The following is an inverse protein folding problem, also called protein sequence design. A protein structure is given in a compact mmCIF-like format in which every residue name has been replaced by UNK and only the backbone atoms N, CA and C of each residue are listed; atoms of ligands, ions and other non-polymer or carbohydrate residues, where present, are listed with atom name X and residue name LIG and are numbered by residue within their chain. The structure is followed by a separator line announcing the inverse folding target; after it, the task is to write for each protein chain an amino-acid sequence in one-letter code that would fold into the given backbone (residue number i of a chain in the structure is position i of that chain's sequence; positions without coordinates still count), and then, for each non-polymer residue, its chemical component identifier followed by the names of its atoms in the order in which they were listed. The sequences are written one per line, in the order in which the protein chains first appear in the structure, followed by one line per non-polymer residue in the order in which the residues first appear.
data_IF_634608404362
#
_entry.id   IF_634608404362
#
_cell.length_a   1.000
_cell.length_b   1.000
_cell.length_c   1.000
_cell.angle_alpha   90.00
_cell.angle_beta   90.00
_cell.angle_gamma   90.00
#
_symmetry.space_group_name_H-M   'P 1'
#
loop_
_entity.id
_entity.type
_entity.pdbx_description
1 polymer ?
#
# COMPACT_ATOMS: atom_id res chain seq x y z
N UNK A 1 -6.82 20.11 11.46
CA UNK A 1 -5.79 18.67 10.66
C UNK A 1 -6.55 17.64 10.02
N UNK A 2 -6.64 17.98 8.74
CA UNK A 2 -7.03 16.91 7.78
C UNK A 2 -7.20 15.87 8.39
N UNK A 3 -8.54 15.17 8.25
CA UNK A 3 -8.59 13.74 8.22
C UNK A 3 -8.34 12.46 7.08
N UNK A 4 -6.95 12.22 7.13
CA UNK A 4 -6.43 11.63 6.19
C UNK A 4 -6.58 10.12 6.41
N UNK A 5 -7.30 9.68 5.22
CA UNK A 5 -7.26 8.26 5.40
C UNK A 5 -7.00 7.38 6.36
N UNK A 6 -5.75 7.45 6.43
CA UNK A 6 -4.58 7.00 7.11
C UNK A 6 -5.46 6.52 8.66
N UNK A 7 -5.77 7.73 9.12
CA UNK A 7 -6.04 7.73 10.50
C UNK A 7 -7.15 6.89 10.79
N UNK A 8 -8.22 6.14 9.73
CA UNK A 8 -9.42 5.88 9.98
C UNK A 8 -9.06 4.33 9.81
N UNK A 9 -7.60 4.03 8.98
CA UNK A 9 -7.27 2.58 9.23
C UNK A 9 -6.44 2.37 10.14
N UNK A 10 -5.94 3.25 10.86
CA UNK A 10 -4.91 3.27 11.67
C UNK A 10 -4.85 3.63 13.31
N UNK A 11 -6.08 2.72 13.77
CA UNK A 11 -6.83 2.96 14.81
C UNK A 11 -5.84 1.25 15.35
N UNK A 12 -4.17 1.82 15.62
CA UNK A 12 -3.36 1.14 16.47
C UNK A 12 -3.92 -0.27 17.41
N UNK A 13 -5.02 -0.72 17.31
CA UNK A 13 -5.47 -1.57 18.43
C UNK A 13 -5.74 -3.06 17.26
N UNK A 14 -5.36 -3.14 15.78
CA UNK A 14 -5.71 -3.94 14.99
C UNK A 14 -4.81 -3.83 14.08
N UNK A 15 -3.28 -3.51 14.39
CA UNK A 15 -2.64 -4.31 13.64
C UNK A 15 -1.97 -3.46 12.05
N UNK A 16 -2.50 -2.44 11.10
CA UNK A 16 -1.86 -1.88 10.17
C UNK A 16 -0.55 -2.19 9.55
N UNK A 17 0.64 -2.06 10.44
CA UNK A 17 2.30 -2.47 10.60
C UNK A 17 2.47 -3.62 10.81
N UNK A 18 1.58 -4.27 11.70
CA UNK A 18 2.69 -5.63 12.06
C UNK A 18 1.67 -6.49 11.10
N UNK A 19 1.00 -6.42 10.27
CA UNK A 19 0.34 -7.43 9.63
C UNK A 19 1.38 -8.07 8.57
N UNK A 20 1.49 -9.55 7.92
CA UNK A 20 2.45 -9.93 6.90
C UNK A 20 2.16 -9.03 6.04
N UNK A 21 0.66 -8.25 5.99
CA UNK A 21 0.05 -8.09 4.53
C UNK A 21 1.01 -6.59 4.12
N UNK A 22 1.37 -6.11 4.98
CA UNK A 22 1.91 -4.38 4.99
C UNK A 22 3.68 -4.67 4.35
N UNK A 23 4.32 -6.17 4.71
CA UNK A 23 5.83 -6.52 4.49
C UNK A 23 5.69 -7.88 3.91
N UNK A 24 6.87 -8.10 2.66
CA UNK A 24 7.53 -6.86 2.36
C UNK A 24 7.22 -5.46 1.65
N UNK A 25 7.82 -4.61 1.55
CA UNK A 25 7.43 -3.10 1.03
C UNK A 25 8.17 -3.26 0.04
N UNK A 26 7.46 -3.21 -1.23
CA UNK A 26 8.34 -2.86 -2.88
C UNK A 26 8.70 -0.74 -2.40
N UNK A 27 10.08 -1.17 -2.97
CA UNK A 27 10.54 -0.02 -2.69
C UNK A 27 10.93 0.43 -4.54
N UNK A 28 11.05 1.71 -5.05
CA UNK A 28 11.30 2.33 -6.03
C UNK A 28 13.53 2.29 -5.65
N UNK A 29 14.09 2.03 -7.17
CA UNK A 29 15.68 3.21 -6.84
C UNK A 29 15.90 3.80 -5.88
N UNK A 30 14.96 5.20 -6.05
CA UNK A 30 15.03 6.21 -5.21
C UNK A 30 14.24 6.07 -3.91
N UNK A 31 13.50 5.43 -3.42
CA UNK A 31 13.24 5.12 -1.89
C UNK A 31 14.18 4.07 -1.69
N UNK A 32 14.65 3.25 -2.18
CA UNK A 32 15.79 2.53 -1.25
C UNK A 32 17.11 3.16 -1.13
N UNK A 33 16.82 4.44 -2.08
CA UNK A 33 17.88 5.61 -1.49
C UNK A 33 17.85 6.34 -0.09
N UNK A 34 16.52 6.14 -0.72
CA UNK A 34 15.75 7.21 0.62
C UNK A 34 15.59 6.31 1.94
N UNK A 35 15.14 5.62 2.22
CA UNK A 35 14.57 4.22 3.27
C UNK A 35 15.90 3.52 3.12
N UNK A 36 17.16 3.33 3.95
CA UNK A 36 17.85 2.14 3.99
C UNK A 36 17.78 0.79 4.85
N UNK A 37 16.98 1.80 5.80
CA UNK A 37 16.98 0.42 7.27
C UNK A 37 15.72 -0.33 6.17
N UNK A 38 14.65 0.15 5.71
CA UNK A 38 13.49 -0.40 4.42
C UNK A 38 13.93 -1.83 3.66
N UNK A 39 15.14 -1.02 2.96
CA UNK A 39 15.70 -1.48 1.59
C UNK A 39 16.68 -2.77 2.22
N UNK A 40 16.94 -2.96 3.09
CA UNK A 40 17.99 -4.14 4.33
C UNK A 40 17.21 -4.75 4.98
N UNK A 41 15.59 -4.59 5.31
CA UNK A 41 14.98 -5.67 6.45
C UNK A 41 14.83 -6.77 5.94
N UNK A 42 14.84 -7.89 7.16
CA UNK A 42 14.35 -8.97 6.87
C UNK A 42 13.03 -9.14 6.71
N UNK A 43 12.19 -10.05 5.77
CA UNK A 43 10.58 -9.92 5.45
C UNK A 43 9.80 -9.58 6.98
N UNK A 44 10.66 -10.71 8.01
CA UNK A 44 9.61 -11.37 8.85
C UNK A 44 9.62 -10.23 10.43
N UNK A 45 10.30 -8.87 10.00
CA UNK A 45 10.50 -7.96 11.12
C UNK A 45 9.39 -7.07 11.11
N UNK A 46 9.08 -6.23 12.27
CA UNK A 46 8.31 -4.88 12.64
C UNK A 46 8.96 -4.17 11.41
N UNK A 47 8.26 -3.11 11.15
CA UNK A 47 8.62 -1.79 9.78
C UNK A 47 9.76 -1.15 11.05
N UNK A 48 10.70 -0.30 10.58
CA UNK A 48 11.69 -0.06 11.52
C UNK A 48 11.15 1.32 11.49
N UNK A 49 10.37 1.94 10.95
CA UNK A 49 9.83 3.13 11.13
C UNK A 49 8.57 3.26 12.44
N UNK A 50 8.16 2.26 13.04
CA UNK A 50 7.03 2.28 14.24
C UNK A 50 7.41 3.13 15.16
N UNK A 51 6.88 3.83 15.88
CA UNK A 51 7.45 4.73 16.61
C UNK A 51 6.88 4.54 17.98
N UNK A 52 7.36 4.49 19.41
CA UNK A 52 6.97 3.52 20.52
C UNK A 52 5.46 3.93 21.03
N UNK A 53 4.33 4.27 20.07
CA UNK A 53 2.95 4.02 20.18
C UNK A 53 2.64 3.14 18.92
N UNK A 54 3.61 2.04 18.35
CA UNK A 54 3.13 1.34 17.25
C UNK A 54 2.54 2.18 16.28
N UNK A 55 2.83 3.39 15.45
CA UNK A 55 2.08 4.69 14.65
C UNK A 55 3.14 4.45 13.90
N UNK A 56 3.26 4.79 12.42
CA UNK A 56 4.29 5.34 11.44
C UNK A 56 5.04 6.30 11.70
N UNK A 57 6.18 6.44 12.29
CA UNK A 57 6.80 7.98 12.40
C UNK A 57 7.39 8.53 11.05
N UNK A 58 7.19 8.18 10.05
CA UNK A 58 7.64 8.87 8.85
C UNK A 58 6.03 9.06 7.99
N UNK A 59 5.27 8.86 8.65
CA UNK A 59 3.89 9.16 7.78
C UNK A 59 3.87 9.74 6.69
N UNK A 60 3.99 11.34 6.93
CA UNK A 60 4.47 12.37 5.77
C UNK A 60 5.11 12.44 4.62
N UNK A 61 6.61 11.14 4.78
CA UNK A 61 6.97 10.62 4.24
C UNK A 61 7.17 9.52 3.55
N UNK A 62 6.08 8.89 3.79
CA UNK A 62 6.03 7.22 3.54
C UNK A 62 6.14 6.69 2.28
N UNK A 63 7.02 5.64 2.33
CA UNK A 63 6.79 5.16 0.56
C UNK A 63 6.11 5.02 0.10
N UNK A 64 6.16 5.06 -1.67
CA UNK A 64 4.87 4.44 -2.31
C UNK A 64 3.68 3.49 -2.29
N UNK A 65 4.04 2.50 -1.93
CA UNK A 65 3.67 0.94 -1.62
C UNK A 65 2.93 1.65 -0.43
N UNK A 66 3.64 1.92 0.78
CA UNK A 66 2.20 2.09 1.75
C UNK A 66 1.55 2.70 1.86
N UNK A 67 1.67 3.73 1.11
CA UNK A 67 0.38 5.13 0.38
C UNK A 67 -0.68 4.29 -0.45
N UNK A 68 -0.37 3.14 -1.00
CA UNK A 68 -1.75 2.33 -1.48
C UNK A 68 -2.74 1.67 -0.63
N UNK A 69 -1.82 0.98 0.74
CA UNK A 69 -2.66 0.13 1.56
C UNK A 69 -3.86 1.50 1.92
N UNK A 70 -5.52 0.54 2.43
CA UNK A 70 -5.59 -0.87 2.31
C UNK A 70 -5.75 -1.01 0.33
N UNK A 71 -5.31 -0.43 -0.52
CA UNK A 71 -5.73 -0.92 -1.74
C UNK A 71 -4.19 -1.41 -2.77
N UNK A 72 -4.53 -2.07 -3.50
CA UNK A 72 -3.54 -2.64 -3.97
C UNK A 72 -3.55 -2.66 -5.70
N UNK A 73 -3.01 -3.04 -6.74
CA UNK A 73 -2.61 -3.08 -7.87
C UNK A 73 -1.88 -4.16 -8.54
N UNK A 74 -2.99 -4.41 -9.19
CA UNK A 74 -3.32 -6.28 -9.64
C UNK A 74 -3.21 -6.42 -10.93
N UNK A 75 -2.26 -6.59 -11.78
CA UNK A 75 -2.49 -6.63 -13.74
C UNK A 75 -3.04 -8.10 -13.98
N UNK A 76 -4.00 -7.55 -15.25
CA UNK A 76 -5.17 -8.56 -15.44
C UNK A 76 -4.57 -8.48 -17.04
N UNK A 77 -4.35 -9.71 -17.68
CA UNK A 77 -4.26 -9.11 -19.21
C UNK A 77 -3.27 -8.14 -19.81
N UNK A 78 -2.82 -7.78 -19.31
CA UNK A 78 -1.62 -6.13 -19.65
C UNK A 78 -2.32 -5.07 -19.16
N UNK A 79 -3.61 -4.90 -18.42
CA UNK A 79 -4.25 -3.84 -17.46
C UNK A 79 -3.89 -3.49 -16.26
N UNK A 80 -4.06 -2.50 -15.70
CA UNK A 80 -3.84 -2.67 -14.05
C UNK A 80 -5.13 -2.72 -13.52
N UNK A 81 -5.65 -3.05 -12.79
CA UNK A 81 -6.61 -3.07 -11.85
C UNK A 81 -6.62 -2.58 -10.11
N UNK A 82 -7.47 -2.16 -9.50
CA UNK A 82 -7.56 -1.86 -8.21
C UNK A 82 -8.19 -2.74 -7.52
N UNK A 83 -7.48 -3.72 -6.29
CA UNK A 83 -7.90 -4.44 -5.56
C UNK A 83 -8.03 -3.42 -4.24
N UNK A 84 -8.54 -3.94 -3.11
CA UNK A 84 -8.45 -3.50 -1.89
C UNK A 84 -8.41 -5.19 -0.94
N UNK A 85 -7.47 -4.96 -0.10
CA UNK A 85 -7.78 -6.33 1.05
C UNK A 85 -8.62 -6.44 2.19
N UNK A 86 -9.14 -7.62 2.11
CA UNK A 86 -10.29 -8.23 2.78
C UNK A 86 -9.74 -8.15 4.50
N UNK A 87 -9.13 -7.08 4.89
CA UNK A 87 -8.63 -7.24 6.42
C UNK A 87 -9.36 -6.33 7.21
N UNK A 88 -9.50 -6.04 8.28
CA UNK A 88 -9.67 -5.70 9.47
C UNK A 88 -9.53 -4.13 9.83
N UNK A 89 -9.80 -3.58 8.24
CA UNK A 89 -9.93 -2.00 8.69
C UNK A 89 -11.38 -1.47 7.92
N UNK A 90 -11.38 -0.12 9.07
CA UNK A 90 -13.07 0.26 8.39
C UNK A 90 -12.93 0.94 6.84
N UNK A 91 -11.91 1.50 5.87
CA UNK A 91 -11.64 1.30 4.82
C UNK A 91 -12.04 0.44 3.71
N UNK A 92 -11.84 -0.73 4.25
CA UNK A 92 -11.98 -2.36 3.68
C UNK A 92 -13.62 -2.76 3.66
N UNK A 93 -14.45 -2.00 4.85
CA UNK A 93 -15.83 -2.03 5.28
C UNK A 93 -16.36 -1.31 4.53
N UNK A 94 -15.94 -0.53 3.66
CA UNK A 94 -16.65 0.73 3.20
C UNK A 94 -17.40 0.21 1.69
N UNK A 95 -18.57 0.52 1.32
CA UNK A 95 -19.14 -0.13 -0.18
C UNK A 95 -18.55 1.38 -1.46
N UNK A 96 -17.91 2.71 -0.92
CA UNK A 96 -17.42 3.74 -1.74
C UNK A 96 -15.92 3.51 -1.67
N UNK A 97 -15.05 3.29 -2.20
CA UNK A 97 -13.83 3.70 -2.43
C UNK A 97 -13.47 5.03 -3.53
N UNK A 98 -14.09 5.22 -5.04
CA UNK A 98 -13.71 5.90 -5.60
C UNK A 98 -13.00 7.56 -5.32
N UNK A 99 -13.45 8.21 -3.86
CA UNK A 99 -12.63 9.27 -3.50
C UNK A 99 -11.08 8.71 -3.23
N UNK A 100 -10.91 7.62 -2.59
CA UNK A 100 -9.77 7.40 -2.44
C UNK A 100 -8.96 6.76 -3.45
N UNK A 101 -9.70 6.43 -4.84
CA UNK A 101 -8.98 5.90 -5.37
C UNK A 101 -8.32 7.12 -6.80
N UNK A 102 -9.28 7.90 -6.89
CA UNK A 102 -8.86 9.21 -7.72
C UNK A 102 -7.77 10.24 -6.63
N UNK A 103 -7.89 10.20 -5.66
CA UNK A 103 -6.54 10.66 -5.05
C UNK A 103 -5.08 9.45 -5.54
N UNK A 104 -5.94 8.40 -5.02
CA UNK A 104 -4.15 7.55 -5.53
C UNK A 104 -3.98 7.89 -7.02
N UNK A 105 -5.30 7.95 -7.71
CA UNK A 105 -4.37 8.21 -9.14
C UNK A 105 -4.02 9.35 -9.38
N UNK A 106 -3.92 10.31 -8.45
CA UNK A 106 -3.51 11.76 -8.90
C UNK A 106 -2.69 11.96 -8.26
N UNK A 107 -1.70 11.23 -6.95
CA UNK A 107 -1.23 11.61 -6.20
C UNK A 107 0.11 10.40 -5.82
N UNK A 108 -0.27 9.05 -6.45
CA UNK A 108 0.85 7.71 -6.45
C UNK A 108 1.29 7.62 -7.59
N UNK A 109 0.33 7.03 -8.41
CA UNK A 109 0.16 6.50 -10.00
C UNK A 109 1.20 7.13 -10.36
N UNK A 110 1.13 8.46 -11.00
CA UNK A 110 2.08 9.45 -11.69
C UNK A 110 3.38 8.12 -11.26
N UNK A 111 3.94 8.61 -10.16
CA UNK A 111 5.49 8.13 -9.79
C UNK A 111 5.51 6.53 -9.79
N UNK A 112 4.39 5.33 -9.55
CA UNK A 112 4.53 4.29 -9.45
C UNK A 112 4.65 3.68 -11.00
N UNK A 113 3.83 4.88 -12.34
CA UNK A 113 3.49 3.32 -13.78
C UNK A 113 4.48 3.19 -14.21
N UNK A 114 6.03 3.72 -14.16
CA UNK A 114 6.72 2.88 -14.84
C UNK A 114 7.24 1.54 -14.16
N UNK A 115 6.75 1.41 -12.48
CA UNK A 115 6.99 0.35 -11.82
C UNK A 115 5.57 -0.74 -11.38
N UNK A 116 4.37 -0.49 -12.21
CA UNK A 116 3.70 -1.39 -12.09
C UNK A 116 4.06 -2.72 -12.35
N UNK A 117 4.65 -3.12 -13.69
CA UNK A 117 4.78 -3.95 -13.70
C UNK A 117 5.35 -5.05 -13.02
N UNK A 118 6.51 -4.62 -12.54
CA UNK A 118 7.63 -5.20 -11.54
C UNK A 118 6.85 -5.27 -10.09
N UNK A 119 6.29 -4.18 -9.79
CA UNK A 119 5.39 -3.93 -8.40
C UNK A 119 4.02 -5.22 -8.76
N UNK A 120 3.34 -5.05 -9.58
CA UNK A 120 2.26 -6.77 -9.76
C UNK A 120 3.03 -7.89 -9.11
N UNK A 121 4.65 -7.87 -10.26
CA UNK A 121 4.53 -9.04 -10.00
C UNK A 121 5.90 -9.55 -8.68
N UNK A 122 6.16 -8.29 -7.70
CA UNK A 122 6.28 -8.71 -6.30
C UNK A 122 5.15 -8.92 -5.85
N UNK A 123 3.85 -8.14 -5.59
CA UNK A 123 2.74 -8.57 -4.68
C UNK A 123 2.35 -9.27 -5.39
N UNK A 124 2.24 -10.41 -6.57
CA UNK A 124 1.73 -11.79 -7.18
C UNK A 124 2.40 -13.10 -6.13
N UNK A 125 3.62 -12.51 -6.45
CA UNK A 125 4.66 -13.57 -5.32
C UNK A 125 4.66 -13.83 -4.08
N UNK A 126 4.64 -12.68 -3.43
CA UNK A 126 4.52 -12.81 -2.04
C UNK A 126 3.05 -12.71 -1.57
N UNK A 127 1.88 -11.87 -2.13
CA UNK A 127 0.71 -11.94 -0.72
C UNK A 127 -0.39 -12.47 -1.64
N UNK A 128 -0.62 -12.02 -3.30
CA UNK A 128 -2.15 -11.80 -3.66
C UNK A 128 -2.47 -13.39 -3.55
N UNK A 129 -1.64 -14.49 -3.50
CA UNK A 129 -1.92 -16.05 -3.39
C UNK A 129 -2.62 -16.40 -1.83
N UNK A 130 -2.09 -15.69 -1.35
CA UNK A 130 -2.12 -16.16 0.42
C UNK A 130 -2.98 -14.79 1.50
N UNK A 131 -3.47 -13.67 0.76
CA UNK A 131 -4.48 -13.26 1.33
C UNK A 131 -5.89 -12.87 0.51
N UNK A 132 -7.07 -12.73 1.30
CA UNK A 132 -8.62 -12.43 0.56
C UNK A 132 -8.66 -11.20 0.01
N UNK A 133 -8.79 -10.63 -0.99
CA UNK A 133 -9.14 -9.71 -1.93
C UNK A 133 -10.17 -9.53 -2.42
N UNK A 134 -10.13 -8.46 -3.08
CA UNK A 134 -11.54 -7.72 -3.74
C UNK A 134 -10.91 -7.12 -5.43
N UNK A 135 -11.30 -7.61 -6.02
CA UNK A 135 -10.97 -6.95 -7.68
C UNK A 135 -11.63 -5.41 -7.70
N UNK A 136 -11.62 -4.15 -7.64
CA UNK A 136 -12.50 -3.01 -8.10
C UNK A 136 -12.61 -2.79 -9.63
N UNK A 137 -11.84 -1.74 -10.04
CA UNK A 137 -11.72 -1.15 -11.09
C UNK A 137 -10.83 -1.17 -11.71
N UNK A 138 -10.62 -0.65 -13.15
CA UNK A 138 -9.35 -1.04 -13.83
C UNK A 138 -8.39 0.73 -13.42
N UNK A 139 -7.50 0.89 -13.58
CA UNK A 139 -7.14 2.19 -13.07
C UNK A 139 -6.55 3.19 -14.01
N UNK A 140 -7.11 4.44 -13.92
CA UNK A 140 -6.88 4.89 -14.65
C UNK A 140 -5.55 5.72 -14.65
N UNK A 141 -5.01 5.43 -16.08
CA UNK A 141 -3.67 6.01 -16.29
C UNK A 141 -3.28 7.19 -17.10
N UNK A 142 -4.61 7.71 -17.55
CA UNK A 142 -3.85 8.72 -18.55
C UNK A 142 -3.94 10.46 -17.50
N UNK A 143 -3.68 10.62 -15.99
CA UNK A 143 -3.51 11.65 -15.49
C UNK A 143 -2.02 12.22 -15.81
#
# INVERSE_FOLDING_TARGET
MEKDIWHDCLNCKSDCCEHKIANPLYLTPEEKKQFPKLANQPHDKNCPYLNNKKLCGIHSNRPLDCRLYPFDVYEINGKFFWMVWKINCAISKQENFEPYLQNLELTVIPKMKKYLHEYNIFRSDEMIKNWPYKILREINLTC
#
